data_IF_221323521048
#
_entry.id   IF_221323521048
#
_cell.length_a   1.000
_cell.length_b   1.000
_cell.length_c   1.000
_cell.angle_alpha   90.00
_cell.angle_beta   90.00
_cell.angle_gamma   90.00
#
_symmetry.space_group_name_H-M   'P 1'
#
loop_
_entity.id
_entity.type
_entity.pdbx_description
1 polymer ?
#
# COMPACT_ATOMS: atom_id res chain seq x y z
N UNK A 1 8.29 5.67 -35.93
CA UNK A 1 8.80 5.82 -34.05
C UNK A 1 7.85 6.41 -33.55
N UNK A 2 7.37 8.12 -34.00
CA UNK A 2 6.84 8.70 -33.03
C UNK A 2 5.41 8.11 -32.39
N UNK A 3 4.64 7.54 -34.05
CA UNK A 3 3.67 7.23 -33.45
C UNK A 3 2.74 5.85 -32.78
N UNK A 4 4.26 4.96 -32.65
CA UNK A 4 3.84 3.69 -31.78
C UNK A 4 4.27 4.41 -30.22
N UNK A 5 5.06 5.30 -29.87
CA UNK A 5 6.10 5.95 -28.91
C UNK A 5 4.62 6.32 -28.18
N UNK A 6 3.98 7.48 -28.92
CA UNK A 6 2.37 8.12 -28.46
C UNK A 6 1.63 6.98 -28.06
N UNK A 7 1.50 6.11 -28.66
CA UNK A 7 0.98 4.74 -28.54
C UNK A 7 1.08 4.28 -27.38
N UNK A 8 2.22 3.59 -26.65
CA UNK A 8 2.77 3.21 -25.77
C UNK A 8 2.97 4.24 -24.45
N UNK A 9 2.84 5.34 -24.49
CA UNK A 9 2.76 6.01 -23.68
C UNK A 9 1.32 6.06 -23.08
N UNK A 10 0.43 6.50 -24.02
CA UNK A 10 -0.75 6.41 -23.55
C UNK A 10 -1.62 5.44 -23.21
N UNK A 11 -0.80 4.09 -23.63
CA UNK A 11 -1.31 2.68 -22.95
C UNK A 11 -0.58 2.61 -21.32
N UNK A 12 0.04 3.08 -21.19
CA UNK A 12 1.31 2.93 -20.23
C UNK A 12 0.31 3.78 -19.13
N UNK A 13 -0.14 5.26 -19.45
CA UNK A 13 -0.83 6.16 -18.62
C UNK A 13 -2.50 5.38 -18.44
N UNK A 14 -3.05 5.09 -19.50
CA UNK A 14 -4.28 4.32 -19.25
C UNK A 14 -3.91 3.12 -18.21
N UNK A 15 -3.34 2.33 -18.14
CA UNK A 15 -2.97 1.07 -17.56
C UNK A 15 -2.65 1.02 -15.86
N UNK A 16 -1.95 2.69 -15.59
CA UNK A 16 -1.57 2.85 -13.80
C UNK A 16 -2.78 3.74 -13.37
N UNK A 17 -3.51 4.54 -14.12
CA UNK A 17 -4.87 4.66 -13.50
C UNK A 17 -6.00 3.72 -13.37
N UNK A 18 -5.87 2.52 -14.39
CA UNK A 18 -6.52 1.67 -13.89
C UNK A 18 -6.19 0.48 -12.76
N UNK A 19 -5.19 0.94 -12.68
CA UNK A 19 -4.31 -0.07 -11.50
C UNK A 19 -4.56 0.56 -9.99
N UNK A 20 -4.52 2.12 -10.41
CA UNK A 20 -5.06 2.78 -8.96
C UNK A 20 -7.05 2.84 -8.86
N UNK A 21 -7.49 2.63 -9.84
CA UNK A 21 -8.81 2.51 -9.70
C UNK A 21 -9.45 1.40 -8.77
N UNK A 22 -8.63 -0.33 -9.34
CA UNK A 22 -8.85 -1.61 -8.67
C UNK A 22 -8.26 -1.34 -7.21
N UNK A 23 -6.99 -0.61 -6.98
CA UNK A 23 -6.79 -0.31 -5.85
C UNK A 23 -8.15 0.09 -4.87
N UNK A 24 -8.27 1.17 -5.07
CA UNK A 24 -9.68 2.22 -4.28
C UNK A 24 -10.43 1.12 -4.46
N UNK A 25 -11.16 0.40 -5.49
CA UNK A 25 -12.30 0.05 -5.41
C UNK A 25 -12.67 -1.27 -4.33
N UNK A 26 -11.17 -2.06 -4.83
CA UNK A 26 -10.90 -3.27 -4.04
C UNK A 26 -11.17 -2.74 -2.26
N UNK A 27 -10.58 -1.60 -2.17
CA UNK A 27 -10.30 -1.28 -0.58
C UNK A 27 -11.43 -0.60 -0.55
N UNK A 28 -12.19 0.12 -1.01
CA UNK A 28 -13.25 0.82 -0.60
C UNK A 28 -14.59 -0.87 -0.09
N UNK A 29 -14.57 -2.04 -1.33
CA UNK A 29 -15.57 -3.43 -1.19
C UNK A 29 -14.49 -3.45 -0.16
N UNK A 30 -13.91 -4.13 0.34
CA UNK A 30 -13.53 -4.58 1.90
C UNK A 30 -14.07 -4.06 3.07
N UNK A 31 -13.75 -2.18 2.83
CA UNK A 31 -14.28 -1.57 4.12
C UNK A 31 -15.73 -1.43 4.29
N UNK A 32 -16.44 -1.02 2.83
CA UNK A 32 -17.62 -1.50 2.81
C UNK A 32 -18.57 -2.51 3.43
N UNK A 33 -18.09 -4.07 3.51
CA UNK A 33 -18.25 -5.21 3.43
C UNK A 33 -17.76 -5.14 5.19
N UNK A 34 -16.59 -5.01 5.64
CA UNK A 34 -16.38 -4.60 6.91
C UNK A 34 -17.64 -3.91 7.55
N UNK A 35 -17.79 -2.33 7.57
CA UNK A 35 -18.75 -2.07 8.11
C UNK A 35 -20.10 -2.19 7.79
N UNK A 36 -20.58 -2.97 6.94
CA UNK A 36 -22.14 -3.29 6.91
C UNK A 36 -21.88 -4.58 8.05
N UNK A 37 -20.99 -5.48 7.96
CA UNK A 37 -21.25 -6.87 8.85
C UNK A 37 -21.12 -6.21 10.11
N UNK A 38 -20.43 -5.63 10.67
CA UNK A 38 -20.63 -5.04 12.56
C UNK A 38 -21.70 -4.21 12.27
N UNK A 39 -22.11 -3.32 11.16
CA UNK A 39 -23.80 -2.72 11.74
C UNK A 39 -24.63 -3.75 11.68
N UNK A 40 -24.50 -4.44 11.15
CA UNK A 40 -25.88 -6.06 11.20
C UNK A 40 -25.46 -7.13 12.30
N UNK A 41 -24.23 -7.30 12.47
CA UNK A 41 -23.88 -8.69 13.11
C UNK A 41 -23.71 -8.04 14.73
N UNK A 42 -23.44 -6.84 15.03
CA UNK A 42 -22.12 -6.37 15.96
C UNK A 42 -21.21 -7.57 16.39
N UNK A 43 -20.58 -8.00 15.61
CA UNK A 43 -19.72 -8.99 15.71
C UNK A 43 -18.29 -8.46 14.63
N UNK A 44 -17.25 -9.03 15.10
CA UNK A 44 -15.78 -9.05 14.08
C UNK A 44 -16.34 -9.98 13.30
N UNK A 45 -16.07 -10.00 12.02
CA UNK A 45 -16.00 -10.72 10.88
C UNK A 45 -15.05 -12.02 11.53
N UNK A 46 -15.27 -13.54 11.51
CA UNK A 46 -14.26 -14.48 11.81
C UNK A 46 -13.78 -14.92 10.35
N UNK A 47 -12.08 -15.19 10.26
CA UNK A 47 -11.59 -15.81 9.34
C UNK A 47 -11.82 -15.80 7.95
N UNK A 48 -10.87 -15.02 6.76
CA UNK A 48 -10.59 -14.97 5.09
C UNK A 48 -12.11 -14.35 5.19
N UNK A 49 -12.65 -13.27 5.10
CA UNK A 49 -13.55 -12.91 4.85
C UNK A 49 -13.46 -11.80 3.31
N UNK A 50 -14.55 -11.77 3.11
CA UNK A 50 -14.56 -10.92 1.99
C UNK A 50 -13.77 -9.07 1.45
N UNK A 51 -14.09 -8.93 3.20
CA UNK A 51 -13.39 -7.52 3.63
C UNK A 51 -11.68 -7.80 3.48
N UNK A 52 -11.12 -9.07 3.85
CA UNK A 52 -9.92 -9.07 3.81
C UNK A 52 -9.19 -9.89 2.36
N UNK A 53 -9.96 -10.25 1.71
CA UNK A 53 -10.49 -10.49 0.21
C UNK A 53 -10.10 -9.13 -0.58
N UNK A 54 -10.77 -8.49 -0.20
CA UNK A 54 -10.97 -6.92 -0.52
C UNK A 54 -9.39 -6.16 -0.62
N UNK A 55 -8.77 -6.13 0.27
CA UNK A 55 -7.70 -5.44 0.97
C UNK A 55 -6.47 -5.98 0.59
N UNK A 56 -6.47 -7.80 0.72
CA UNK A 56 -5.24 -7.91 -0.24
C UNK A 56 -5.08 -7.73 -1.85
N UNK A 57 -6.40 -7.95 -2.08
CA UNK A 57 -6.55 -7.31 -3.74
C UNK A 57 -5.85 -6.36 -4.22
N UNK A 58 -6.60 -5.08 -3.07
CA UNK A 58 -6.14 -3.65 -3.07
C UNK A 58 -4.63 -3.76 -3.23
N UNK A 59 -3.60 -4.49 -2.50
CA UNK A 59 -2.66 -4.27 -2.16
C UNK A 59 -1.71 -4.74 -3.23
N UNK A 60 -2.61 -6.22 -4.01
CA UNK A 60 -1.80 -6.44 -5.23
C UNK A 60 -1.78 -5.79 -6.42
N UNK A 61 -2.60 -4.55 -6.64
CA UNK A 61 -2.94 -3.60 -7.18
C UNK A 61 -1.93 -2.64 -7.18
N UNK A 62 -1.78 -2.18 -6.19
CA UNK A 62 -0.74 -1.30 -5.80
C UNK A 62 0.44 -1.91 -5.91
N UNK A 63 0.91 -2.73 -5.94
CA UNK A 63 1.84 -3.44 -6.34
C UNK A 63 2.38 -3.46 -7.71
N UNK A 64 0.95 -3.88 -8.51
CA UNK A 64 0.92 -3.75 -9.56
C UNK A 64 1.60 -2.92 -10.60
N UNK A 65 0.33 -1.83 -9.82
CA UNK A 65 0.59 -0.22 -10.01
C UNK A 65 2.34 0.47 -9.92
N UNK A 66 2.99 0.03 -8.40
CA UNK A 66 4.11 0.17 -8.36
C UNK A 66 4.98 -0.51 -9.33
N UNK A 67 4.79 -1.90 -9.72
CA UNK A 67 5.57 -2.54 -10.86
C UNK A 67 5.60 -1.90 -12.13
N UNK A 68 4.32 -1.41 -12.27
CA UNK A 68 4.10 -0.90 -13.97
C UNK A 68 5.23 0.51 -13.87
N UNK A 69 5.06 1.54 -12.95
CA UNK A 69 5.64 2.79 -13.02
C UNK A 69 6.83 2.66 -12.51
N UNK A 70 7.60 1.74 -11.96
CA UNK A 70 8.87 1.23 -12.05
C UNK A 70 10.00 0.83 -12.97
N UNK A 71 11.17 2.08 -13.67
CA UNK A 71 11.98 1.25 -14.31
C UNK A 71 12.17 0.16 -14.21
N UNK A 72 13.25 -0.44 -15.37
CA UNK A 72 13.88 -1.36 -14.86
C UNK A 72 15.50 -0.92 -15.00
N UNK A 73 16.02 -0.29 -14.47
CA UNK A 73 17.04 0.24 -13.87
C UNK A 73 16.57 0.33 -12.29
N UNK A 74 15.48 1.14 -11.79
CA UNK A 74 14.73 0.83 -10.72
C UNK A 74 15.03 -0.38 -10.47
N UNK A 75 14.21 -1.25 -10.85
CA UNK A 75 13.55 -2.60 -10.13
C UNK A 75 15.45 -3.51 -10.51
N UNK A 76 16.46 -3.50 -10.92
CA UNK A 76 17.85 -3.80 -11.26
C UNK A 76 18.76 -3.30 -9.70
N UNK A 77 18.15 -1.95 -8.81
CA UNK A 77 18.85 -1.39 -8.59
C UNK A 77 19.38 -1.54 -6.80
N UNK A 78 20.05 -2.04 -6.56
CA UNK A 78 20.47 -2.82 -5.24
C UNK A 78 20.98 -1.57 -4.27
N UNK A 79 19.79 -2.02 -3.08
CA UNK A 79 20.07 -0.84 -2.49
C UNK A 79 20.05 -1.61 -0.64
N UNK A 80 20.98 -1.45 0.19
CA UNK A 80 21.07 -1.72 1.26
C UNK A 80 20.19 -1.42 2.51
N UNK A 81 19.85 -0.09 1.86
CA UNK A 81 18.99 0.84 2.91
C UNK A 81 17.07 -0.03 2.59
N UNK A 82 17.21 -0.71 1.41
CA UNK A 82 15.85 -1.52 1.28
C UNK A 82 15.65 -2.71 2.31
N UNK A 83 16.71 -3.25 2.92
CA UNK A 83 16.70 -4.46 3.93
C UNK A 83 16.46 -3.48 5.16
N UNK A 84 15.67 -2.15 5.70
CA UNK A 84 14.79 -1.61 6.27
C UNK A 84 13.57 -2.40 6.85
N UNK A 85 12.72 -2.24 5.47
CA UNK A 85 11.74 -2.89 5.12
C UNK A 85 11.66 -4.58 6.12
N UNK A 86 12.49 -5.63 5.73
CA UNK A 86 12.49 -6.80 6.27
C UNK A 86 12.89 -6.38 7.65
N UNK A 87 13.25 -6.07 8.51
CA UNK A 87 14.20 -5.53 9.37
C UNK A 87 13.06 -5.08 10.53
N UNK A 88 12.43 -4.68 9.80
CA UNK A 88 11.24 -3.85 10.67
C UNK A 88 9.84 -4.95 10.73
N UNK A 89 9.63 -5.12 9.59
CA UNK A 89 8.17 -5.86 9.38
C UNK A 89 8.52 -7.45 10.00
N UNK A 90 9.59 -7.71 9.84
CA UNK A 90 9.69 -9.24 10.38
C UNK A 90 9.24 -9.50 11.88
N UNK A 91 9.89 -8.41 12.51
CA UNK A 91 9.27 -8.76 13.86
C UNK A 91 8.21 -8.08 14.07
N UNK A 92 7.79 -6.93 13.49
CA UNK A 92 6.11 -6.85 13.80
C UNK A 92 5.81 -7.88 13.36
N UNK A 93 6.05 -8.51 11.87
CA UNK A 93 4.80 -9.85 12.24
C UNK A 93 5.01 -10.67 12.71
N UNK A 94 6.00 -11.01 13.69
CA UNK A 94 6.07 -12.35 14.77
C UNK A 94 5.19 -11.53 15.86
N UNK A 95 5.49 -10.42 16.04
CA UNK A 95 4.53 -9.84 17.21
C UNK A 95 3.03 -9.57 17.11
N UNK A 96 2.86 -9.81 15.90
CA UNK A 96 1.24 -10.11 15.25
C UNK A 96 0.60 -11.40 15.47
N UNK A 97 1.38 -11.93 15.01
CA UNK A 97 0.90 -13.62 15.18
C UNK A 97 0.57 -13.63 16.58
N UNK A 98 0.85 -13.22 17.59
CA UNK A 98 0.51 -13.50 19.13
C UNK A 98 -0.88 -12.68 19.02
N UNK A 99 -1.34 -11.77 18.44
CA UNK A 99 -3.00 -11.37 18.47
C UNK A 99 -3.38 -12.28 17.79
N UNK A 100 -3.46 -12.51 16.60
CA UNK A 100 -4.42 -12.60 15.91
C UNK A 100 -4.21 -14.08 15.00
N UNK A 101 -5.15 -14.37 13.77
CA UNK A 101 -4.87 -15.32 13.02
C UNK A 101 -3.22 -15.04 12.14
N UNK A 102 -2.52 -16.67 12.58
CA UNK A 102 -0.99 -16.34 11.62
C UNK A 102 -1.00 -16.18 10.44
N UNK A 103 -1.85 -16.96 9.53
CA UNK A 103 -2.00 -17.06 8.42
C UNK A 103 -1.89 -15.83 7.69
N UNK A 104 -2.75 -14.92 8.44
CA UNK A 104 -3.61 -14.01 7.75
C UNK A 104 -2.38 -12.84 7.88
N UNK A 105 -1.88 -12.90 9.79
CA UNK A 105 -0.47 -12.08 9.63
C UNK A 105 0.69 -11.96 8.69
N UNK A 106 0.85 -13.22 8.65
CA UNK A 106 1.51 -13.75 7.60
C UNK A 106 1.97 -13.27 6.12
N UNK A 107 0.74 -13.35 5.74
CA UNK A 107 0.18 -12.50 4.21
C UNK A 107 0.40 -11.33 4.08
N UNK A 108 -0.58 -10.72 5.11
CA UNK A 108 -0.63 -9.46 5.22
C UNK A 108 0.95 -8.51 5.55
N UNK A 109 1.81 -9.23 6.67
CA UNK A 109 3.23 -8.46 6.81
C UNK A 109 4.52 -8.76 5.83
N UNK A 110 3.70 -9.85 4.73
CA UNK A 110 4.76 -10.31 3.73
C UNK A 110 4.61 -9.28 2.63
N UNK A 111 3.23 -8.75 2.42
CA UNK A 111 2.65 -7.83 1.41
C UNK A 111 3.36 -6.91 1.79
N UNK A 112 2.97 -5.80 2.85
CA UNK A 112 3.71 -4.62 3.46
C UNK A 112 5.06 -5.00 3.47
N UNK A 113 5.84 -5.59 3.53
CA UNK A 113 7.38 -5.43 3.84
C UNK A 113 8.12 -5.75 2.35
N UNK A 114 7.41 -6.60 1.42
CA UNK A 114 7.44 -6.14 0.19
C UNK A 114 7.21 -5.21 -0.88
N UNK A 115 6.01 -4.43 -0.70
CA UNK A 115 6.00 -3.45 -1.03
C UNK A 115 6.59 -2.30 -0.35
N UNK A 116 6.93 -2.19 0.98
CA UNK A 116 7.87 -1.33 1.50
C UNK A 116 9.71 -1.66 0.91
N UNK A 117 10.02 -2.61 0.50
CA UNK A 117 11.14 -2.44 0.34
C UNK A 117 11.43 -2.48 -1.25
N UNK A 118 10.19 -2.36 -1.56
CA UNK A 118 10.16 -1.79 -3.52
C UNK A 118 10.46 -0.28 -3.64
N UNK A 119 9.82 -0.11 -2.29
CA UNK A 119 9.18 1.82 -2.22
C UNK A 119 10.47 2.15 -1.78
N UNK A 120 11.28 1.55 -0.89
CA UNK A 120 12.49 2.42 -0.26
C UNK A 120 13.70 2.14 -1.15
N UNK A 121 13.66 1.01 -1.97
CA UNK A 121 14.96 0.89 -3.13
C UNK A 121 14.29 2.04 -4.29
N UNK A 122 13.00 2.26 -4.52
CA UNK A 122 12.96 3.41 -5.72
C UNK A 122 12.87 4.70 -5.26
N UNK A 123 12.77 5.00 -4.01
CA UNK A 123 12.63 6.30 -3.43
C UNK A 123 14.27 6.69 -3.60
N UNK A 124 15.04 5.69 -2.78
CA UNK A 124 16.75 6.13 -3.26
C UNK A 124 17.19 5.90 -4.36
N UNK A 125 16.79 5.15 -5.44
CA UNK A 125 16.82 5.42 -6.65
C UNK A 125 16.37 7.01 -7.34
N UNK A 126 15.05 7.26 -7.41
CA UNK A 126 14.76 8.18 -7.53
C UNK A 126 15.39 9.42 -6.52
N UNK A 127 15.88 9.90 -5.87
CA UNK A 127 16.57 10.69 -5.46
C UNK A 127 18.18 10.94 -5.83
N UNK A 128 18.68 10.11 -6.51
CA UNK A 128 19.86 10.17 -7.27
C UNK A 128 19.40 10.54 -9.14
N UNK A 129 18.13 10.61 -9.25
CA UNK A 129 17.97 11.17 -10.38
C UNK A 129 17.59 12.73 -10.55
N UNK A 130 17.22 12.64 -11.76
CA UNK A 130 16.94 14.01 -12.35
C UNK A 130 15.86 14.03 -12.92
N UNK A 131 14.91 15.23 -13.47
CA UNK A 131 13.80 15.69 -14.44
C UNK A 131 12.75 14.61 -13.75
N UNK A 132 12.09 14.24 -14.83
CA UNK A 132 11.01 13.36 -14.77
C UNK A 132 11.33 11.86 -13.72
N UNK A 133 12.50 11.31 -13.92
CA UNK A 133 12.72 9.70 -13.05
C UNK A 133 12.47 10.49 -11.11
N UNK A 134 12.53 11.62 -11.17
CA UNK A 134 12.86 12.27 -9.89
C UNK A 134 11.38 12.24 -8.98
N UNK A 135 10.37 12.30 -10.04
CA UNK A 135 9.50 12.39 -9.28
C UNK A 135 8.10 11.43 -9.09
N UNK A 136 8.53 10.25 -9.69
CA UNK A 136 8.22 8.96 -9.05
C UNK A 136 9.11 8.40 -7.60
N UNK A 137 9.91 9.54 -6.90
CA UNK A 137 10.18 10.16 -5.22
C UNK A 137 8.51 9.84 -4.43
N UNK A 138 7.90 10.87 -5.00
CA UNK A 138 6.15 11.40 -4.66
C UNK A 138 5.58 9.71 -4.42
N UNK A 139 5.70 8.91 -5.50
CA UNK A 139 5.01 7.90 -5.27
C UNK A 139 5.78 6.98 -4.41
N UNK A 140 6.67 6.74 -4.29
CA UNK A 140 7.28 5.98 -3.03
C UNK A 140 7.40 6.67 -1.87
N UNK A 141 7.46 8.07 -1.69
CA UNK A 141 6.63 8.31 -0.42
C UNK A 141 5.42 7.85 -0.09
N UNK A 142 4.31 8.29 -0.91
CA UNK A 142 2.96 7.90 -0.93
C UNK A 142 2.41 6.78 -0.46
N UNK A 143 3.21 5.13 -1.19
CA UNK A 143 3.24 3.81 -0.68
C UNK A 143 3.91 3.77 0.55
N UNK A 144 5.35 4.52 0.79
CA UNK A 144 5.53 4.37 2.28
C UNK A 144 4.47 5.08 3.32
N UNK A 145 3.88 6.16 3.01
CA UNK A 145 3.29 6.26 3.93
C UNK A 145 1.72 5.44 4.16
N UNK A 146 1.54 5.04 3.28
CA UNK A 146 0.47 4.12 3.64
C UNK A 146 0.83 2.64 4.09
N UNK A 147 2.18 2.09 4.06
CA UNK A 147 2.14 0.87 4.43
C UNK A 147 2.44 1.24 6.07
N UNK A 148 3.30 2.14 6.76
CA UNK A 148 3.62 2.98 7.68
C UNK A 148 2.43 3.26 8.36
N UNK A 149 0.77 3.60 7.86
CA UNK A 149 -0.34 4.02 8.58
C UNK A 149 -0.90 2.39 9.15
N UNK A 150 -0.56 1.94 8.10
CA UNK A 150 -1.10 0.31 8.12
C UNK A 150 -0.34 -0.44 9.02
N UNK A 151 0.55 -0.72 9.14
CA UNK A 151 1.69 -1.18 10.50
C UNK A 151 1.33 -0.17 11.76
N UNK A 152 0.82 1.03 12.01
CA UNK A 152 0.08 1.62 12.60
C UNK A 152 -0.96 1.36 13.39
N UNK A 153 -1.75 1.17 12.44
CA UNK A 153 -3.40 0.83 12.48
C UNK A 153 -3.00 -0.63 13.29
N UNK A 154 -2.51 -1.98 12.99
CA UNK A 154 -2.61 -3.42 13.44
C UNK A 154 -1.80 -3.24 14.74
N UNK A 155 -1.23 -2.28 14.89
CA UNK A 155 -0.30 -1.82 16.15
C UNK A 155 -1.33 -1.24 17.28
N UNK A 156 -2.26 -0.13 16.81
CA UNK A 156 -2.87 0.34 17.89
C UNK A 156 -4.03 -0.57 18.05
N UNK A 157 -4.32 -1.30 17.20
CA UNK A 157 -5.83 -2.48 16.70
C UNK A 157 -5.33 -3.76 18.04
N UNK A 158 -4.11 -4.31 18.22
CA UNK A 158 -3.42 -4.98 19.37
C UNK A 158 -3.73 -4.61 21.25
N UNK A 159 -3.60 -3.43 20.78
CA UNK A 159 -3.68 -2.37 22.21
C UNK A 159 -5.10 -1.82 22.52
N UNK A 160 -6.05 -1.13 21.65
CA UNK A 160 -6.84 -0.52 21.78
C UNK A 160 -7.93 -0.69 20.70
N UNK A 161 -8.68 -1.95 21.18
CA UNK A 161 -9.53 -2.12 20.06
C UNK A 161 -10.85 -1.69 19.91
N UNK A 162 -11.23 -0.64 20.76
CA UNK A 162 -12.06 0.38 20.83
C UNK A 162 -11.88 1.03 19.63
N UNK A 163 -12.81 1.57 18.76
CA UNK A 163 -12.93 2.45 17.72
C UNK A 163 -13.06 3.64 17.42
N UNK A 164 -13.85 4.43 18.83
CA UNK A 164 -14.42 5.63 19.56
C UNK A 164 -13.59 6.64 19.28
N UNK A 165 -13.33 7.74 18.68
CA UNK A 165 -12.49 9.02 18.63
C UNK A 165 -11.53 9.00 19.97
N UNK A 166 -11.62 8.72 21.04
CA UNK A 166 -10.84 8.79 22.38
C UNK A 166 -9.67 7.92 21.55
N UNK A 167 -9.81 6.69 21.37
CA UNK A 167 -8.71 5.73 20.79
C UNK A 167 -7.70 5.77 19.51
N UNK A 168 -6.43 5.85 19.89
CA UNK A 168 -5.46 5.89 18.96
C UNK A 168 -6.14 4.83 17.56
N UNK A 169 -6.43 3.97 18.14
CA UNK A 169 -6.88 3.21 16.49
C UNK A 169 -7.66 4.18 15.70
N UNK A 170 -8.80 4.95 16.23
CA UNK A 170 -9.46 5.68 15.47
C UNK A 170 -8.57 6.90 14.92
N UNK A 171 -7.53 7.23 15.09
CA UNK A 171 -6.46 8.11 14.41
C UNK A 171 -5.65 7.86 13.60
N UNK A 172 -5.19 6.27 13.77
CA UNK A 172 -4.43 5.39 12.98
C UNK A 172 -5.49 5.20 11.91
N UNK A 173 -6.76 4.89 11.66
CA UNK A 173 -7.45 4.65 10.49
C UNK A 173 -8.17 5.93 10.13
N UNK A 174 -8.23 7.34 10.24
CA UNK A 174 -7.75 8.52 9.81
C UNK A 174 -6.60 8.84 8.95
N UNK A 175 -5.28 8.55 9.57
CA UNK A 175 -3.77 8.80 9.06
C UNK A 175 -4.08 7.62 7.69
N UNK A 176 -4.40 6.53 7.80
CA UNK A 176 -4.32 5.38 6.89
C UNK A 176 -5.43 6.49 5.59
N UNK A 177 -6.32 6.93 5.83
CA UNK A 177 -7.17 7.20 5.17
C UNK A 177 -7.08 8.66 4.16
N UNK A 178 -5.86 9.31 4.57
CA UNK A 178 -5.19 10.59 4.48
C UNK A 178 -4.11 9.92 3.53
N UNK A 179 -3.43 9.04 4.03
CA UNK A 179 -2.20 8.24 2.98
C UNK A 179 -3.02 7.45 1.78
N UNK A 180 -4.04 6.62 1.73
CA UNK A 180 -5.07 6.25 0.52
C UNK A 180 -5.25 7.71 -0.29
N UNK A 181 -6.17 8.74 0.01
CA UNK A 181 -6.02 10.00 -0.69
C UNK A 181 -4.65 10.42 -1.38
N UNK A 182 -3.66 10.28 -0.51
CA UNK A 182 -2.70 11.18 -0.95
C UNK A 182 -1.60 10.34 -2.22
N UNK A 183 -2.24 8.64 -2.42
CA UNK A 183 -1.94 7.95 -3.72
C UNK A 183 -2.24 8.24 -4.54
N UNK A 184 -3.41 9.10 -5.25
CA UNK A 184 -3.70 9.59 -6.32
C UNK A 184 -2.80 11.22 -6.64
N UNK A 185 -2.55 11.86 -6.05
CA UNK A 185 -1.93 13.41 -6.53
C UNK A 185 -0.40 12.09 -6.61
N UNK A 186 0.05 11.62 -5.63
CA UNK A 186 1.41 11.05 -5.82
C UNK A 186 1.75 10.27 -7.21
N UNK A 187 0.57 9.26 -7.70
CA UNK A 187 0.53 8.37 -8.96
C UNK A 187 0.21 9.42 -10.67
N UNK A 188 -0.41 10.21 -10.20
CA UNK A 188 -0.28 11.75 -10.93
C UNK A 188 0.69 12.17 -11.30
N UNK A 189 1.46 12.81 -10.38
CA UNK A 189 2.91 13.18 -10.76
C UNK A 189 4.17 12.36 -11.05
N UNK A 190 4.20 10.71 -10.89
CA UNK A 190 4.91 9.93 -11.15
C UNK A 190 4.27 9.54 -12.82
N UNK A 191 3.23 9.61 -13.23
CA UNK A 191 2.52 9.68 -14.64
C UNK A 191 2.75 10.47 -15.83
N UNK A 192 2.74 11.74 -14.94
CA UNK A 192 2.53 12.82 -15.91
C UNK A 192 3.99 13.22 -16.06
N UNK A 193 4.86 12.84 -15.20
CA UNK A 193 6.54 12.93 -15.69
C UNK A 193 7.28 12.32 -16.67
#
# INVERSE_FOLDING_TARGET
>A
GLLSERHRYLRHRTLSYFLLICFYGCFALGSLYWTLYLLLFSETPRIFYVSEFGWVSSVIFLYLLQYTLSSPEERSFSCRKSLLAPLIGVPLCAFYCTFGDILSNLLWCGMMIWLSFCSIRGLVCANGQTGAARNMRWFHIGVLCFAGSEYLLWTAGCFWPDTSPASPTFWCDMLLTLAIFGLLPATRKAVDA
#
